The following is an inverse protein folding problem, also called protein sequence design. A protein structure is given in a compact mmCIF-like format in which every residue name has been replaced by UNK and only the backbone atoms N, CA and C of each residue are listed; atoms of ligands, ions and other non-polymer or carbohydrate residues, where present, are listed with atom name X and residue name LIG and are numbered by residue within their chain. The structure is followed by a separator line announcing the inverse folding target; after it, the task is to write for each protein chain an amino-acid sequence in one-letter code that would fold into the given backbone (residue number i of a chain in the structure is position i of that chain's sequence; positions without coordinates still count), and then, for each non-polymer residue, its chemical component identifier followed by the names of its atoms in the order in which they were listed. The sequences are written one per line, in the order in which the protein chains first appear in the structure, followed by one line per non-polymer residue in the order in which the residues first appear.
data_IF_970337886401
#
_entry.id   IF_970337886401
#
_cell.length_a   1.000
_cell.length_b   1.000
_cell.length_c   1.000
_cell.angle_alpha   90.00
_cell.angle_beta   90.00
_cell.angle_gamma   90.00
#
_symmetry.space_group_name_H-M   'P 1'
#
loop_
_entity.id
_entity.type
_entity.pdbx_description
1 polymer ?
#
# COMPACT_ATOMS: atom_id res chain seq x y z
N UNK A 1 -22.29 -25.13 -21.03
CA UNK A 1 -20.76 -23.99 -21.28
C UNK A 1 -20.59 -23.94 -20.14
N UNK A 2 -18.89 -24.24 -19.85
CA UNK A 2 -18.59 -23.73 -18.45
C UNK A 2 -17.85 -23.01 -18.67
N UNK A 3 -18.73 -21.77 -18.15
CA UNK A 3 -17.78 -20.44 -18.52
C UNK A 3 -16.59 -20.46 -17.60
N UNK A 4 -15.24 -19.83 -18.48
CA UNK A 4 -14.13 -20.17 -18.06
C UNK A 4 -13.45 -18.57 -17.67
N UNK A 5 -13.21 -18.13 -16.30
CA UNK A 5 -13.00 -16.54 -16.20
C UNK A 5 -11.57 -16.68 -16.23
N UNK A 6 -11.11 -15.16 -16.06
CA UNK A 6 -9.41 -15.22 -16.18
C UNK A 6 -9.21 -13.80 -15.27
N UNK A 7 -9.21 -13.34 -13.82
CA UNK A 7 -8.91 -12.12 -13.84
C UNK A 7 -7.57 -12.04 -13.31
N UNK A 8 -7.09 -10.64 -13.72
CA UNK A 8 -5.92 -9.79 -13.55
C UNK A 8 -6.18 -8.67 -12.73
N UNK A 9 -5.90 -8.78 -11.83
CA UNK A 9 -6.68 -7.49 -10.52
C UNK A 9 -5.34 -6.79 -10.04
N UNK A 10 -4.87 -6.18 -10.16
CA UNK A 10 -4.07 -5.49 -9.37
C UNK A 10 -4.34 -4.38 -8.57
N UNK A 11 -3.97 -4.35 -6.99
CA UNK A 11 -4.98 -4.09 -6.47
C UNK A 11 -3.71 -2.57 -5.52
N UNK A 12 -4.25 -1.30 -5.54
CA UNK A 12 -3.61 -0.25 -5.40
C UNK A 12 -4.19 -0.13 -3.71
N UNK A 13 -2.51 0.93 -3.67
CA UNK A 13 -2.92 1.69 -2.22
C UNK A 13 -1.48 0.90 -1.65
N UNK A 14 -1.20 1.50 -0.49
CA UNK A 14 0.08 0.89 0.77
C UNK A 14 -0.71 -0.10 1.87
N UNK A 15 -0.03 -0.87 1.60
CA UNK A 15 -0.71 -2.56 2.36
C UNK A 15 1.13 -2.58 3.92
N UNK A 16 0.56 -3.03 4.75
CA UNK A 16 1.27 -3.65 5.36
C UNK A 16 0.96 -5.70 5.46
N UNK A 17 1.96 -6.11 4.84
CA UNK A 17 1.71 -7.66 5.57
C UNK A 17 1.72 -8.14 6.60
N UNK A 18 1.10 -8.75 7.40
CA UNK A 18 1.84 -9.43 8.37
C UNK A 18 2.33 -11.18 8.14
N UNK A 19 1.86 -11.92 9.34
CA UNK A 19 2.56 -13.41 9.20
C UNK A 19 0.94 -13.71 9.28
N UNK A 20 -0.28 -12.86 10.05
CA UNK A 20 -1.62 -13.45 9.98
C UNK A 20 -2.15 -13.23 8.56
N UNK A 21 -1.69 -12.43 7.72
CA UNK A 21 -1.92 -12.16 6.32
C UNK A 21 -1.77 -13.14 5.64
N UNK A 22 -0.23 -13.66 5.33
CA UNK A 22 0.25 -14.53 4.98
C UNK A 22 -0.41 -15.72 5.45
N UNK A 23 -0.48 -15.81 6.79
CA UNK A 23 -1.43 -17.72 7.07
C UNK A 23 -2.82 -17.67 6.41
N UNK A 24 -3.51 -16.55 6.44
CA UNK A 24 -4.92 -16.61 6.03
C UNK A 24 -5.27 -16.30 4.16
N UNK A 25 -4.38 -16.07 3.63
CA UNK A 25 -3.95 -15.95 2.17
C UNK A 25 -3.89 -17.59 1.92
N UNK A 26 -2.45 -18.05 2.35
CA UNK A 26 -2.14 -19.64 2.42
C UNK A 26 -3.36 -20.49 2.53
N UNK A 27 -3.64 -20.10 3.70
CA UNK A 27 -5.56 -20.52 4.08
C UNK A 27 -6.66 -20.86 3.26
N UNK A 28 -7.00 -19.64 2.74
CA UNK A 28 -7.66 -19.66 1.18
C UNK A 28 -7.01 -20.33 0.01
N UNK A 29 -6.22 -19.89 -0.23
CA UNK A 29 -5.72 -20.48 -1.74
C UNK A 29 -5.67 -22.30 -1.06
N UNK A 30 -5.21 -22.86 0.08
CA UNK A 30 -4.62 -24.60 0.40
C UNK A 30 -6.78 -25.07 0.17
N UNK A 31 -7.21 -24.03 0.52
CA UNK A 31 -8.44 -24.77 0.25
C UNK A 31 -9.37 -24.99 -0.47
N UNK A 32 -8.28 -23.72 -1.70
CA UNK A 32 -8.89 -23.81 -2.93
C UNK A 32 -8.03 -25.23 -4.35
N UNK A 33 -7.22 -24.95 -3.11
CA UNK A 33 -5.89 -25.85 -3.95
C UNK A 33 -5.18 -27.15 -2.60
N UNK A 34 -6.02 -28.39 -2.89
CA UNK A 34 -5.81 -29.18 -1.71
C UNK A 34 -4.73 -29.68 -2.04
N UNK A 35 -3.97 -30.05 -3.59
CA UNK A 35 -2.89 -30.76 -3.75
C UNK A 35 -1.41 -29.72 -3.75
N UNK A 36 -1.72 -28.29 -2.91
CA UNK A 36 -0.76 -28.09 -2.61
C UNK A 36 -0.79 -26.19 -2.65
N UNK A 37 0.13 -25.28 -1.76
CA UNK A 37 -0.15 -23.92 -2.84
C UNK A 37 1.61 -23.93 -2.29
N UNK A 38 2.52 -23.89 -4.02
CA UNK A 38 3.64 -23.07 -3.47
C UNK A 38 3.94 -21.70 -3.26
N UNK A 39 5.13 -21.26 -2.06
CA UNK A 39 4.98 -20.24 -1.77
C UNK A 39 6.43 -19.89 -1.78
N UNK A 40 6.40 -18.84 -2.19
CA UNK A 40 7.96 -18.22 -2.57
C UNK A 40 8.15 -16.73 -2.09
N UNK A 41 9.48 -16.74 -1.54
CA UNK A 41 9.88 -15.72 -0.54
C UNK A 41 11.56 -14.87 -1.15
N UNK A 42 10.99 -13.96 -1.49
CA UNK A 42 12.19 -13.44 -2.17
C UNK A 42 12.88 -12.23 -1.08
N UNK A 43 14.10 -11.80 -0.78
CA UNK A 43 14.83 -11.60 0.27
C UNK A 43 15.77 -9.86 -0.37
N UNK A 44 15.82 -9.09 0.49
CA UNK A 44 16.82 -8.02 -0.31
C UNK A 44 18.14 -8.67 -0.77
N UNK A 45 18.74 -9.44 -0.25
CA UNK A 45 19.91 -9.93 -1.15
C UNK A 45 19.63 -10.41 -2.10
N UNK A 46 18.77 -10.61 -3.01
CA UNK A 46 18.41 -11.55 -4.08
C UNK A 46 18.24 -12.91 -3.81
N UNK A 47 18.45 -13.77 -3.10
CA UNK A 47 18.11 -14.80 -2.70
C UNK A 47 16.16 -15.06 -2.59
N UNK A 48 16.11 -16.39 -2.80
CA UNK A 48 14.96 -16.95 -3.09
C UNK A 48 14.59 -18.27 -2.34
N UNK A 49 13.61 -18.46 -1.87
CA UNK A 49 13.43 -19.80 -1.22
C UNK A 49 11.75 -19.81 -1.31
N UNK A 50 11.82 -21.24 -2.03
CA UNK A 50 10.76 -22.18 -1.85
C UNK A 50 10.17 -22.95 -1.28
N UNK A 51 8.71 -22.92 -0.91
CA UNK A 51 8.02 -24.04 0.06
C UNK A 51 6.64 -24.20 -0.44
N UNK A 52 6.06 -25.48 0.25
CA UNK A 52 4.26 -25.66 0.43
C UNK A 52 4.08 -25.40 1.45
N UNK A 53 5.42 -25.49 2.77
CA UNK A 53 5.23 -25.21 4.29
C UNK A 53 5.28 -23.91 4.16
N UNK A 54 4.63 -22.55 4.18
CA UNK A 54 4.57 -21.60 5.07
C UNK A 54 4.84 -21.30 6.21
N UNK A 55 5.05 -22.40 7.17
CA UNK A 55 5.36 -22.10 8.71
C UNK A 55 7.21 -22.55 9.07
N UNK A 56 7.34 -23.15 7.81
CA UNK A 56 8.66 -23.65 7.69
C UNK A 56 9.23 -22.40 7.38
N UNK A 57 8.73 -21.63 6.33
CA UNK A 57 9.15 -20.60 5.80
C UNK A 57 9.19 -19.32 6.51
N UNK A 58 8.15 -19.17 7.37
CA UNK A 58 8.15 -18.20 8.29
C UNK A 58 8.97 -18.50 9.49
N UNK A 59 9.60 -19.45 9.29
CA UNK A 59 10.62 -20.23 10.44
C UNK A 59 12.08 -19.82 10.11
N UNK A 60 12.42 -19.91 8.64
CA UNK A 60 13.51 -19.86 7.83
C UNK A 60 14.60 -18.46 9.03
N UNK A 61 15.79 -18.61 9.44
CA UNK A 61 16.50 -17.82 10.14
C UNK A 61 17.03 -16.72 9.21
N UNK A 62 16.59 -16.74 7.64
CA UNK A 62 16.76 -15.98 6.83
C UNK A 62 15.46 -14.48 6.70
N UNK A 63 14.30 -14.82 7.59
CA UNK A 63 13.92 -13.80 7.50
C UNK A 63 14.71 -12.80 9.19
N UNK A 64 14.98 -13.25 9.69
CA UNK A 64 15.41 -12.43 11.03
C UNK A 64 16.94 -11.17 10.30
N UNK A 65 17.59 -11.95 8.80
CA UNK A 65 18.56 -11.46 9.00
C UNK A 65 18.44 -10.61 7.49
N UNK A 66 17.11 -10.98 6.80
CA UNK A 66 17.12 -10.09 5.63
C UNK A 66 15.89 -9.50 5.15
N UNK A 67 15.38 -8.20 4.72
CA UNK A 67 14.20 -8.24 4.70
C UNK A 67 13.85 -8.46 3.11
N UNK A 68 12.39 -9.11 3.45
CA UNK A 68 11.26 -9.46 2.83
C UNK A 68 11.10 -8.27 1.03
N UNK A 69 11.53 -8.69 0.25
CA UNK A 69 11.46 -7.79 -1.05
C UNK A 69 9.93 -8.23 -2.04
N UNK A 70 9.58 -9.55 -1.96
CA UNK A 70 8.85 -10.44 -2.61
C UNK A 70 8.27 -11.42 -1.88
N UNK A 71 6.82 -11.83 -2.10
CA UNK A 71 5.74 -12.92 -1.67
C UNK A 71 5.19 -13.11 -2.82
N UNK A 72 4.98 -14.22 -2.91
CA UNK A 72 4.46 -15.23 -4.40
C UNK A 72 3.64 -16.20 -3.73
N UNK A 73 2.53 -16.43 -3.62
CA UNK A 73 1.55 -17.66 -3.19
C UNK A 73 1.42 -18.22 -4.79
N UNK A 74 1.14 -19.33 -5.12
CA UNK A 74 1.04 -20.03 -6.30
C UNK A 74 0.12 -21.20 -6.19
N UNK A 75 -1.07 -21.25 -6.54
CA UNK A 75 -1.89 -22.63 -6.23
C UNK A 75 -2.19 -23.33 -7.48
N UNK A 76 -2.18 -24.63 -8.56
CA UNK A 76 -2.26 -25.18 -9.24
C UNK A 76 -3.18 -26.02 -9.14
N UNK A 77 -4.08 -26.65 -9.85
CA UNK A 77 -4.33 -28.42 -10.00
C UNK A 77 -3.77 -28.98 -11.21
N UNK A 78 -3.48 -29.54 -10.84
CA UNK A 78 -2.43 -30.51 -11.48
C UNK A 78 -3.08 -31.99 -12.13
N UNK A 79 -4.47 -32.03 -11.88
CA UNK A 79 -5.02 -32.94 -12.34
C UNK A 79 -5.59 -32.65 -13.98
N UNK A 80 -5.78 -31.30 -14.11
CA UNK A 80 -6.73 -30.57 -15.28
C UNK A 80 -6.37 -29.42 -15.81
N UNK A 81 -5.44 -28.82 -15.14
CA UNK A 81 -4.84 -27.37 -15.62
C UNK A 81 -6.16 -26.23 -16.08
N UNK A 82 -7.09 -26.65 -15.36
CA UNK A 82 -8.09 -25.44 -15.61
C UNK A 82 -8.31 -24.17 -14.29
N UNK A 83 -7.37 -24.74 -13.49
CA UNK A 83 -7.85 -23.47 -12.35
C UNK A 83 -6.29 -23.41 -11.58
N UNK A 84 -5.87 -22.12 -11.69
CA UNK A 84 -4.81 -21.38 -11.59
C UNK A 84 -4.82 -20.30 -10.39
N UNK A 85 -4.33 -19.86 -10.17
CA UNK A 85 -4.19 -18.63 -8.72
C UNK A 85 -2.51 -18.30 -8.56
N UNK A 86 -2.68 -17.33 -8.37
CA UNK A 86 -1.27 -16.53 -7.95
C UNK A 86 -1.96 -15.52 -7.26
N UNK A 87 -0.77 -14.75 -6.27
CA UNK A 87 -1.00 -13.82 -5.47
C UNK A 87 0.58 -13.38 -5.40
N UNK A 88 0.87 -12.20 -5.92
CA UNK A 88 2.52 -11.70 -6.23
C UNK A 88 1.77 -10.46 -4.96
N UNK A 89 3.21 -10.12 -4.04
CA UNK A 89 3.18 -9.47 -3.45
C UNK A 89 4.52 -8.77 -3.58
N UNK A 90 4.73 -7.31 -3.95
CA UNK A 90 6.11 -6.66 -4.39
C UNK A 90 6.62 -5.32 -3.93
N UNK A 91 7.59 -5.23 -2.81
CA UNK A 91 7.77 -4.07 -2.33
C UNK A 91 8.54 -3.22 -3.71
N UNK A 92 8.89 -3.42 -4.67
CA UNK A 92 9.68 -2.51 -5.42
C UNK A 92 8.98 -2.19 -6.28
N UNK A 93 8.00 -2.65 -6.74
CA UNK A 93 6.52 -2.46 -8.26
C UNK A 93 5.92 -1.45 -7.30
N UNK A 94 5.58 -0.43 -8.37
CA UNK A 94 4.42 0.59 -8.09
C UNK A 94 3.18 -0.08 -8.12
N UNK A 95 2.96 -1.24 -8.27
CA UNK A 95 1.73 -2.25 -7.90
C UNK A 95 2.10 -2.92 -7.30
N UNK A 96 1.39 -2.48 -5.59
CA UNK A 96 1.75 -3.19 -4.62
C UNK A 96 1.58 -4.93 -4.58
N UNK A 97 0.02 -5.36 -4.82
CA UNK A 97 -0.23 -6.67 -5.20
C UNK A 97 -0.59 -7.02 -6.38
N UNK A 98 -0.93 -8.14 -6.41
CA UNK A 98 -1.20 -8.58 -7.89
C UNK A 98 -2.20 -9.84 -7.44
N UNK A 99 -3.27 -10.33 -8.20
CA UNK A 99 -4.35 -11.13 -7.91
C UNK A 99 -4.31 -12.03 -9.54
N UNK A 100 -4.00 -13.04 -9.95
CA UNK A 100 -4.26 -13.75 -10.70
C UNK A 100 -5.12 -15.07 -11.03
N UNK A 101 -6.22 -15.09 -11.50
CA UNK A 101 -7.06 -16.19 -11.00
C UNK A 101 -7.75 -16.73 -12.22
N UNK A 102 -7.89 -18.07 -12.62
CA UNK A 102 -8.10 -19.23 -13.56
C UNK A 102 -9.18 -19.60 -13.51
N UNK A 103 -10.13 -19.91 -13.79
CA UNK A 103 -11.01 -21.34 -13.53
C UNK A 103 -12.41 -20.98 -14.03
N UNK A 104 -13.29 -21.76 -13.34
CA UNK A 104 -14.70 -21.75 -13.82
C UNK A 104 -14.87 -20.05 -12.75
N UNK A 105 -16.55 -19.66 -13.72
CA UNK A 105 -16.52 -18.44 -12.76
C UNK A 105 -16.94 -18.39 -11.55
N UNK A 106 -17.75 -19.83 -11.21
CA UNK A 106 -18.11 -19.57 -9.63
C UNK A 106 -16.61 -19.67 -8.43
N UNK A 107 -15.39 -20.15 -8.86
CA UNK A 107 -14.21 -20.41 -8.37
C UNK A 107 -13.65 -19.07 -8.23
N UNK A 108 -13.48 -18.65 -9.16
CA UNK A 108 -12.79 -17.39 -9.59
C UNK A 108 -13.42 -16.05 -8.89
N UNK A 109 -14.71 -15.97 -9.24
CA UNK A 109 -15.13 -14.96 -7.70
C UNK A 109 -15.30 -14.77 -6.43
N UNK A 110 -15.52 -16.29 -6.10
CA UNK A 110 -15.53 -16.61 -4.54
C UNK A 110 -13.96 -16.46 -3.99
N UNK A 111 -13.01 -17.12 -4.78
CA UNK A 111 -11.37 -16.92 -4.61
C UNK A 111 -10.97 -15.53 -4.51
N UNK A 112 -11.76 -14.48 -5.67
CA UNK A 112 -11.08 -13.49 -5.93
C UNK A 112 -11.70 -12.55 -4.61
N UNK A 113 -12.97 -12.56 -3.94
CA UNK A 113 -13.61 -11.84 -3.12
C UNK A 113 -13.13 -12.17 -1.94
N UNK A 114 -12.56 -13.41 -1.47
CA UNK A 114 -12.34 -13.54 -0.01
C UNK A 114 -10.49 -13.31 -0.26
N UNK A 115 -9.94 -13.27 -1.26
CA UNK A 115 -7.87 -12.61 -0.73
C UNK A 115 -8.81 -11.39 -1.32
N UNK A 116 -8.77 -10.42 -1.72
CA UNK A 116 -9.41 -9.26 -2.05
C UNK A 116 -9.58 -8.51 -0.55
N UNK A 117 -10.83 -9.25 0.40
CA UNK A 117 -11.13 -8.90 1.24
C UNK A 117 -10.05 -8.95 2.44
N UNK A 118 -9.19 -10.11 2.30
CA UNK A 118 -7.87 -10.09 3.10
C UNK A 118 -6.97 -9.33 3.02
N UNK A 119 -6.46 -8.87 1.93
CA UNK A 119 -5.33 -7.92 1.61
C UNK A 119 -5.87 -6.76 1.66
N UNK A 120 -7.23 -6.50 1.68
CA UNK A 120 -7.72 -4.96 2.01
C UNK A 120 -7.62 -4.50 3.52
N UNK A 121 -8.05 -5.54 4.28
CA UNK A 121 -7.51 -5.69 5.96
C UNK A 121 -5.95 -5.00 6.28
N UNK A 122 -5.08 -5.52 5.07
CA UNK A 122 -3.86 -4.44 5.65
C UNK A 122 -3.29 -3.38 4.96
N UNK A 123 -4.17 -2.78 4.37
CA UNK A 123 -4.40 -1.45 3.93
C UNK A 123 -4.48 -0.31 4.70
N UNK A 124 -3.34 0.59 4.75
CA UNK A 124 -3.02 1.47 5.29
C UNK A 124 -3.56 2.86 5.02
N UNK A 125 -4.05 4.04 6.00
CA UNK A 125 -4.80 5.03 5.75
C UNK A 125 -3.73 6.02 5.38
N UNK A 126 -2.88 6.18 5.46
CA UNK A 126 -1.65 7.08 4.76
C UNK A 126 -1.16 6.71 3.46
N UNK A 127 -2.08 5.68 3.01
CA UNK A 127 -1.30 5.06 1.23
C UNK A 127 -1.61 6.42 0.19
N UNK A 128 -2.17 7.24 0.61
CA UNK A 128 -2.54 8.59 -0.07
C UNK A 128 -1.19 9.30 0.13
N UNK A 129 -0.09 9.16 0.47
CA UNK A 129 1.22 9.69 0.91
C UNK A 129 2.53 9.57 -0.39
N UNK A 130 1.82 8.35 -1.09
CA UNK A 130 2.43 7.55 -1.92
C UNK A 130 2.20 7.66 -3.29
N UNK A 131 2.36 8.93 -3.97
CA UNK A 131 2.41 9.19 -5.65
C UNK A 131 1.96 7.59 -6.49
N UNK A 132 2.77 6.59 -6.03
CA UNK A 132 3.11 5.61 -7.25
C UNK A 132 1.68 4.79 -7.24
N UNK A 133 1.04 4.97 -6.08
CA UNK A 133 -0.11 4.47 -5.49
C UNK A 133 -1.37 4.84 -6.06
N UNK A 134 -1.31 5.93 -6.83
CA UNK A 134 -2.54 7.04 -6.73
C UNK A 134 -3.05 6.84 -8.32
N UNK A 135 -4.35 5.96 -8.30
CA UNK A 135 -4.65 6.24 -9.86
C UNK A 135 -4.22 6.72 -11.05
N UNK A 136 -3.97 6.11 -11.66
CA UNK A 136 -3.29 6.57 -13.05
C UNK A 136 -4.47 7.90 -13.27
N UNK A 137 -3.92 9.48 -12.81
CA UNK A 137 -5.36 10.20 -13.18
C UNK A 137 -5.04 10.44 -14.60
N UNK A 138 -5.73 10.72 -15.60
CA UNK A 138 -5.56 11.16 -16.74
C UNK A 138 -5.40 12.35 -16.72
N UNK A 139 -4.25 12.90 -17.73
CA UNK A 139 -3.48 14.00 -17.71
C UNK A 139 -4.34 15.12 -17.41
N UNK A 140 -5.85 14.63 -18.68
CA UNK A 140 -6.68 15.61 -18.26
C UNK A 140 -7.79 16.07 -16.78
N UNK A 141 -7.90 15.10 -15.96
CA UNK A 141 -8.31 15.13 -15.25
C UNK A 141 -6.60 15.95 -13.77
N UNK A 142 -5.91 15.36 -14.12
CA UNK A 142 -4.77 16.05 -13.01
C UNK A 142 -4.77 17.76 -13.72
N UNK A 143 -4.69 18.28 -14.71
CA UNK A 143 -4.95 19.36 -15.13
C UNK A 143 -5.89 20.56 -14.79
N UNK A 144 -7.02 19.71 -14.90
CA UNK A 144 -8.71 20.26 -14.21
C UNK A 144 -8.58 20.80 -12.64
N UNK A 145 -8.17 19.68 -12.06
CA UNK A 145 -7.95 19.65 -10.90
C UNK A 145 -6.57 20.53 -10.48
N UNK A 146 -6.10 20.71 -11.01
CA UNK A 146 -4.77 21.81 -10.85
C UNK A 146 -4.75 23.35 -11.34
N UNK A 147 -5.69 22.85 -12.24
CA UNK A 147 -6.05 24.85 -12.93
C UNK A 147 -7.43 24.91 -12.26
N UNK A 148 -8.30 24.12 -11.29
CA UNK A 148 -9.15 24.46 -10.70
C UNK A 148 -8.72 25.26 -9.32
N UNK A 149 -7.46 24.43 -8.43
CA UNK A 149 -6.85 24.58 -7.36
C UNK A 149 -6.22 26.35 -7.35
N UNK A 150 -5.60 25.99 -8.66
CA UNK A 150 -4.98 27.16 -8.97
C UNK A 150 -6.22 28.34 -9.01
N UNK A 151 -7.25 28.24 -9.73
CA UNK A 151 -8.32 29.21 -9.83
C UNK A 151 -8.80 29.85 -8.21
N UNK A 152 -9.38 28.17 -7.54
CA UNK A 152 -9.35 28.98 -5.72
C UNK A 152 -8.20 29.52 -5.42
N UNK A 153 -7.29 29.12 -5.31
CA UNK A 153 -6.14 29.88 -4.60
C UNK A 153 -5.84 31.47 -5.01
N UNK A 154 -6.08 31.39 -6.60
CA UNK A 154 -6.18 32.91 -6.94
C UNK A 154 -7.01 33.73 -6.66
N UNK A 155 -8.80 32.92 -5.62
CA UNK A 155 -9.61 33.49 -5.83
C UNK A 155 -9.88 33.86 -3.99
N UNK A 156 -9.28 32.63 -3.65
CA UNK A 156 -8.77 33.27 -2.08
C UNK A 156 -7.73 34.31 -2.06
N UNK A 157 -6.75 34.16 -2.48
CA UNK A 157 -5.53 35.23 -2.47
C UNK A 157 -6.01 36.65 -3.02
N UNK A 158 -6.99 36.67 -4.07
CA UNK A 158 -7.70 38.37 -4.27
C UNK A 158 -8.58 38.72 -3.21
N UNK A 159 -9.00 37.90 -2.49
CA UNK A 159 -10.40 38.36 -1.68
C UNK A 159 -9.88 38.79 -0.49
N UNK A 160 -9.01 37.78 0.02
CA UNK A 160 -8.58 38.06 1.33
C UNK A 160 -7.13 38.13 1.29
N UNK A 161 -6.42 39.18 0.50
CA UNK A 161 -4.66 39.43 -0.20
C UNK A 161 -4.46 40.06 1.42
N UNK A 162 -5.46 41.18 1.64
CA UNK A 162 -5.13 41.88 3.16
C UNK A 162 -5.03 41.39 4.18
N UNK A 163 -5.95 40.39 4.29
CA UNK A 163 -5.72 39.53 5.52
C UNK A 163 -5.05 38.67 5.65
N UNK A 164 -4.73 37.72 4.55
CA UNK A 164 -3.45 36.79 4.33
C UNK A 164 -2.00 37.22 4.55
N UNK A 165 -2.08 38.49 3.93
CA UNK A 165 -0.50 39.84 4.34
C UNK A 165 -0.45 40.35 5.78
N UNK A 166 -1.31 40.73 6.44
CA UNK A 166 -1.47 40.25 7.50
C UNK A 166 -1.15 39.71 8.76
N UNK A 167 -1.61 38.44 8.44
CA UNK A 167 -2.27 37.38 9.56
C UNK A 167 -1.31 36.09 8.91
N UNK A 168 -0.97 36.07 7.73
CA UNK A 168 -0.49 34.80 7.28
C UNK A 168 1.22 35.09 7.43
N UNK A 169 1.80 34.70 7.65
CA UNK A 169 3.37 35.28 7.11
C UNK A 169 3.93 34.34 5.95
N UNK A 170 4.78 35.05 5.44
CA UNK A 170 5.24 34.84 3.60
C UNK A 170 5.80 33.25 4.10
N UNK A 171 6.35 33.23 5.04
CA UNK A 171 7.27 31.54 5.53
C UNK A 171 6.32 30.36 5.43
N UNK A 172 4.89 30.63 6.05
CA UNK A 172 3.67 30.00 6.00
C UNK A 172 3.95 29.73 4.30
N UNK A 173 3.54 30.26 3.95
CA UNK A 173 3.11 30.15 2.46
C UNK A 173 4.55 29.04 1.30
N UNK A 174 5.43 30.11 1.78
CA UNK A 174 6.19 29.42 1.35
C UNK A 174 6.85 28.20 1.66
N UNK A 175 6.57 27.80 2.79
CA UNK A 175 6.04 26.21 3.55
C UNK A 175 5.12 25.42 2.86
N UNK A 176 3.99 25.67 2.42
CA UNK A 176 3.03 24.95 1.93
C UNK A 176 3.38 24.59 0.15
N UNK A 177 4.11 25.82 -0.15
CA UNK A 177 4.20 25.58 -1.96
C UNK A 177 5.45 24.54 -1.64
N UNK A 178 6.39 24.27 -0.56
CA UNK A 178 7.57 23.15 -1.10
C UNK A 178 6.89 22.13 -0.66
N UNK A 179 6.14 21.97 0.46
CA UNK A 179 5.06 20.99 1.46
C UNK A 179 4.98 19.93 0.15
N UNK A 180 4.32 20.20 -0.80
CA UNK A 180 3.76 19.42 -1.74
C UNK A 180 4.44 18.58 -2.51
N UNK A 181 5.74 18.93 -2.96
CA UNK A 181 6.49 18.62 -3.99
C UNK A 181 7.58 17.42 -3.32
N UNK A 182 7.64 17.78 -1.81
CA UNK A 182 8.49 17.37 -0.82
C UNK A 182 7.79 15.78 -0.20
N UNK A 183 6.80 16.07 -0.48
CA UNK A 183 5.57 14.61 -0.06
C UNK A 183 5.49 13.45 -1.34
N UNK A 184 5.55 14.43 -2.47
CA UNK A 184 5.71 13.91 -3.56
C UNK A 184 7.28 12.44 -3.63
N UNK A 185 8.34 13.51 -3.38
CA UNK A 185 9.91 12.86 -3.17
C UNK A 185 9.91 11.42 -2.21
N UNK A 186 9.86 12.14 -0.96
CA UNK A 186 9.73 11.52 -0.11
C UNK A 186 8.52 10.49 0.77
N UNK A 187 7.83 10.80 0.15
CA UNK A 187 6.23 9.86 0.54
C UNK A 187 6.46 8.31 0.03
N UNK A 188 6.83 7.66 -1.04
CA UNK A 188 7.30 6.27 -1.68
C UNK A 188 8.28 5.80 -0.16
N UNK A 189 9.36 6.68 0.44
CA UNK A 189 10.41 6.37 1.49
C UNK A 189 9.60 5.95 2.73
N UNK A 190 8.66 7.22 3.15
CA UNK A 190 8.14 6.85 4.33
C UNK A 190 6.36 5.98 4.24
N UNK A 191 6.06 6.06 2.98
CA UNK A 191 4.70 5.09 2.87
C UNK A 191 4.81 4.29 1.61
N UNK A 192 5.83 3.11 2.00
CA UNK A 192 5.85 2.35 0.35
C UNK A 192 4.91 1.41 0.19
N UNK A 193 4.53 1.23 -1.33
CA UNK A 193 3.24 0.77 -1.60
C UNK A 193 2.84 -0.63 -0.49
N UNK A 194 3.91 -1.19 -0.51
CA UNK A 194 4.11 -2.74 0.77
C UNK A 194 5.29 -2.69 1.79
N UNK A 195 4.77 -2.92 2.87
CA UNK A 195 5.33 -2.96 3.84
C UNK A 195 5.52 -4.49 4.53
N UNK A 196 6.48 -5.38 4.22
CA UNK A 196 6.63 -6.74 4.91
C UNK A 196 6.65 -6.40 6.48
N UNK A 197 5.88 -6.80 7.13
CA UNK A 197 6.08 -6.77 8.46
C UNK A 197 6.32 -8.16 9.43
N UNK A 198 6.90 -8.86 8.74
CA UNK A 198 7.54 -9.88 9.03
C UNK A 198 9.26 -9.83 9.18
N UNK A 199 9.88 -10.95 10.35
CA UNK A 199 10.89 -10.47 10.68
C UNK A 199 11.65 -9.38 10.88
N UNK A 200 12.51 -9.09 9.91
CA UNK A 200 13.59 -7.46 9.76
C UNK A 200 12.50 -7.01 9.49
N UNK A 201 12.04 -7.02 8.05
CA UNK A 201 10.81 -6.00 7.93
C UNK A 201 9.60 -5.32 8.77
N UNK A 202 9.79 -5.87 9.78
CA UNK A 202 8.61 -5.83 10.83
C UNK A 202 9.32 -4.28 11.73
N UNK A 203 10.62 -4.57 12.01
CA UNK A 203 11.55 -3.49 12.58
C UNK A 203 11.43 -2.68 11.82
N UNK A 204 12.08 -2.49 10.56
CA UNK A 204 11.68 -1.50 9.28
C UNK A 204 10.88 -0.39 9.80
N UNK A 205 9.46 -1.56 9.23
CA UNK A 205 7.82 -0.78 9.45
C UNK A 205 8.02 -0.05 10.49
N UNK A 206 7.91 -0.80 11.82
CA UNK A 206 7.69 0.17 12.86
C UNK A 206 8.90 1.52 13.21
N UNK A 207 9.96 1.41 12.37
CA UNK A 207 10.63 2.52 12.60
C UNK A 207 10.12 3.49 11.79
N UNK A 208 9.54 3.38 10.42
CA UNK A 208 8.51 4.03 9.43
C UNK A 208 7.12 4.49 9.95
N UNK A 209 6.83 3.93 10.76
CA UNK A 209 5.29 3.79 11.54
C UNK A 209 6.13 4.82 12.65
N UNK A 210 6.78 5.08 13.40
CA UNK A 210 7.48 5.60 14.49
C UNK A 210 7.41 7.51 13.38
N UNK A 211 8.48 7.26 12.80
CA UNK A 211 8.64 9.04 11.89
C UNK A 211 7.26 9.25 11.81
N UNK A 212 6.56 8.80 10.93
CA UNK A 212 5.40 9.08 10.40
C UNK A 212 4.51 9.53 11.77
N UNK A 213 4.01 8.89 12.95
CA UNK A 213 3.68 8.94 14.25
C UNK A 213 4.34 10.17 14.72
N UNK A 214 5.49 10.54 14.64
CA UNK A 214 5.79 11.76 15.07
C UNK A 214 5.63 13.15 14.57
N UNK A 215 5.66 13.05 12.63
CA UNK A 215 5.16 14.31 12.05
C UNK A 215 3.96 14.73 12.01
N UNK A 216 2.77 13.60 11.78
CA UNK A 216 1.35 13.63 12.33
C UNK A 216 0.98 13.64 13.37
N UNK A 217 2.12 13.50 14.67
CA UNK A 217 1.78 14.21 16.24
C UNK A 217 2.07 15.40 16.27
N UNK A 218 2.99 16.01 15.54
CA UNK A 218 3.48 17.39 15.80
C UNK A 218 2.95 18.51 15.18
N UNK A 219 2.24 17.82 14.01
CA UNK A 219 1.15 18.27 13.34
C UNK A 219 -0.05 18.64 14.38
N UNK A 220 -0.49 17.54 14.42
CA UNK A 220 -1.69 17.74 15.68
C UNK A 220 -1.50 18.45 16.67
N UNK A 221 -0.87 18.42 17.58
CA UNK A 221 -0.13 19.35 18.74
C UNK A 221 0.08 20.96 18.28
N UNK A 222 0.72 21.28 17.28
CA UNK A 222 0.55 22.79 16.60
C UNK A 222 -0.85 22.85 16.46
N UNK A 223 -1.72 22.23 15.95
CA UNK A 223 -3.05 22.65 15.37
C UNK A 223 -3.38 23.17 16.33
N UNK A 224 -3.92 22.13 17.72
CA UNK A 224 -4.21 22.26 18.53
C UNK A 224 -3.73 23.24 19.99
N UNK A 225 -2.98 23.19 19.98
CA UNK A 225 -1.99 24.67 20.19
C UNK A 225 -2.42 26.28 19.87
N UNK A 226 -2.44 26.07 18.80
CA UNK A 226 -3.29 27.05 18.20
C UNK A 226 -4.98 27.41 18.39
N UNK A 227 -5.84 26.38 18.43
CA UNK A 227 -6.84 26.70 18.49
C UNK A 227 -6.99 27.06 19.80
N UNK A 228 -6.40 26.15 21.06
CA UNK A 228 -6.55 26.49 22.21
C UNK A 228 -5.71 28.40 23.00
N UNK A 229 -4.47 28.32 22.20
CA UNK A 229 -4.57 29.69 22.05
C UNK A 229 -5.18 30.80 21.94
N UNK A 230 -6.11 30.45 20.77
CA UNK A 230 -7.25 31.58 20.20
C UNK A 230 -8.62 31.73 21.04
N UNK A 231 -8.35 30.40 21.89
CA UNK A 231 -9.82 30.18 22.46
C UNK A 231 -9.36 30.92 24.25
N UNK A 232 -8.44 30.72 24.46
CA UNK A 232 -7.95 31.73 25.68
C UNK A 232 -7.73 33.19 25.71
N UNK A 233 -7.53 33.55 24.54
CA UNK A 233 -7.08 35.30 23.82
C UNK A 233 -8.26 36.00 23.23
#
# INVERSE_FOLDING_TARGET
MVDHLEVLKPLKGAFVVTEDMLRRIHGHLTEAFPEGVEVEFEFGNSRAIKSQDLNAMLADSSLSNFALKRIVFTGRNAANDQSFAQVLMDADRGRAIYISITGTRQFVLGLEDSLTSEINYGRLPYGWLNTATWPPVSANIAINVISLMIAVSYLVAYNWFTWLAQYVSFKVLIAVMFFFPLVGLIGPYIAPSVAFSVGRGGQDYRRRRTIISIIFGAIGLGILVNIFSSAIS
#
